data_IF_570545832134
#
_entry.id   IF_570545832134
#
_cell.length_a   1.000
_cell.length_b   1.000
_cell.length_c   1.000
_cell.angle_alpha   90.00
_cell.angle_beta   90.00
_cell.angle_gamma   90.00
#
_symmetry.space_group_name_H-M   'P 1'
#
loop_
_entity.id
_entity.type
_entity.pdbx_description
1 polymer ?
#
# COMPACT_ATOMS: atom_id res chain seq x y z
N UNK A 1 -22.03 10.76 -5.93
CA UNK A 1 -23.43 10.16 -6.09
C UNK A 1 -24.92 10.18 -5.01
N UNK A 2 -24.32 9.76 -3.96
CA UNK A 2 -25.04 9.85 -3.18
C UNK A 2 -25.32 11.13 -2.23
N UNK A 3 -24.72 12.68 -3.13
CA UNK A 3 -25.55 13.79 -3.22
C UNK A 3 -26.53 14.36 -3.54
N UNK A 4 -27.18 13.17 -4.71
CA UNK A 4 -28.04 13.39 -5.31
C UNK A 4 -29.72 12.92 -4.78
N UNK A 5 -30.91 13.82 -3.99
CA UNK A 5 -31.91 13.50 -3.91
C UNK A 5 -32.52 12.06 -4.57
N UNK A 6 -32.77 12.28 -5.72
CA UNK A 6 -33.31 11.47 -6.58
C UNK A 6 -32.31 9.49 -6.06
N UNK A 7 -30.91 9.58 -5.79
CA UNK A 7 -30.16 8.62 -6.34
C UNK A 7 -30.01 7.56 -4.85
N UNK A 8 -30.64 8.13 -3.59
CA UNK A 8 -30.40 6.87 -2.79
C UNK A 8 -31.69 6.54 -2.48
N UNK A 9 -33.26 6.76 -2.74
CA UNK A 9 -33.87 6.20 -2.94
C UNK A 9 -34.44 4.83 -4.14
N UNK A 10 -33.47 5.26 -5.28
CA UNK A 10 -33.24 4.21 -6.53
C UNK A 10 -32.16 3.40 -5.80
N UNK A 11 -30.88 3.71 -5.30
CA UNK A 11 -29.93 3.02 -5.02
C UNK A 11 -30.42 1.12 -3.62
N UNK A 12 -31.34 2.28 -2.74
CA UNK A 12 -31.92 1.73 -1.67
C UNK A 12 -32.77 0.28 -1.98
N UNK A 13 -33.48 0.64 -3.16
CA UNK A 13 -34.19 -0.78 -3.44
C UNK A 13 -33.06 -2.06 -4.19
N UNK A 14 -31.81 -1.56 -4.83
CA UNK A 14 -30.91 -3.09 -5.10
C UNK A 14 -30.05 -3.02 -3.84
N UNK A 15 -30.19 -2.59 -2.37
CA UNK A 15 -29.49 -3.15 -1.69
C UNK A 15 -29.88 -3.32 -0.60
N UNK A 16 -30.71 -4.39 0.16
CA UNK A 16 -30.91 -4.93 0.99
C UNK A 16 -30.14 -4.87 2.25
N UNK A 17 -30.72 -4.64 3.02
CA UNK A 17 -30.53 -4.47 4.49
C UNK A 17 -29.08 -3.56 4.75
N UNK A 18 -28.98 -2.32 3.40
CA UNK A 18 -28.51 -1.26 3.52
C UNK A 18 -29.57 -0.08 4.15
N UNK A 19 -29.03 0.35 5.31
CA UNK A 19 -29.86 1.44 5.65
C UNK A 19 -29.09 3.05 5.08
N UNK A 20 -29.94 4.23 4.65
CA UNK A 20 -29.15 5.20 4.73
C UNK A 20 -30.10 6.21 5.96
N UNK A 21 -29.33 6.69 6.57
CA UNK A 21 -30.08 7.31 8.02
C UNK A 21 -30.40 9.02 7.16
N UNK A 22 -30.81 9.29 6.29
CA UNK A 22 -31.07 10.39 5.54
C UNK A 22 -31.52 10.65 4.09
N UNK A 23 -31.95 11.70 4.04
CA UNK A 23 -32.20 11.85 2.25
C UNK A 23 -31.02 12.34 1.49
N UNK A 24 -29.78 12.93 2.11
CA UNK A 24 -28.96 12.73 1.07
C UNK A 24 -27.46 12.54 1.71
N UNK A 25 -26.33 12.40 1.48
CA UNK A 25 -25.02 12.32 1.67
C UNK A 25 -24.88 14.03 2.12
N UNK A 26 -24.25 14.63 2.64
CA UNK A 26 -23.57 15.69 3.21
C UNK A 26 -22.04 15.49 4.66
N UNK A 27 -20.90 15.85 4.37
CA UNK A 27 -20.92 16.07 5.56
C UNK A 27 -20.80 16.58 6.95
N UNK A 28 -21.58 17.49 6.57
CA UNK A 28 -22.60 18.45 7.95
C UNK A 28 -23.95 17.28 7.92
N UNK A 29 -24.10 16.82 9.15
CA UNK A 29 -25.31 15.78 9.32
C UNK A 29 -26.42 17.25 9.95
N UNK A 30 -27.73 16.82 9.81
CA UNK A 30 -28.89 17.58 10.42
C UNK A 30 -30.15 18.09 9.26
N UNK A 31 -30.78 18.61 9.44
CA UNK A 31 -31.83 19.12 8.66
C UNK A 31 -31.49 20.33 7.49
N UNK A 32 -31.25 19.98 6.21
CA UNK A 32 -30.96 21.34 5.47
C UNK A 32 -31.79 22.94 5.45
N UNK A 33 -31.73 24.01 5.13
CA UNK A 33 -32.76 24.92 4.86
C UNK A 33 -33.92 24.49 4.27
N UNK A 34 -33.70 23.39 3.13
CA UNK A 34 -34.88 22.86 1.75
C UNK A 34 -35.53 21.76 3.07
N UNK A 35 -35.17 21.86 4.26
CA UNK A 35 -36.24 20.44 4.80
C UNK A 35 -35.58 18.96 4.51
N UNK A 36 -34.51 19.08 3.91
CA UNK A 36 -33.60 17.44 3.56
C UNK A 36 -33.03 17.35 4.57
N UNK A 37 -33.41 15.59 5.48
CA UNK A 37 -31.91 15.50 5.97
C UNK A 37 -30.93 14.66 5.37
N UNK A 38 -29.97 14.96 6.15
CA UNK A 38 -28.20 15.35 5.37
C UNK A 38 -27.80 14.19 6.79
N UNK A 39 -26.93 13.16 6.27
CA UNK A 39 -26.04 12.22 6.39
C UNK A 39 -24.14 12.38 6.60
N UNK A 40 -23.56 12.38 7.02
CA UNK A 40 -22.37 11.66 6.59
C UNK A 40 -21.66 10.09 6.77
N UNK A 41 -20.58 10.15 5.89
CA UNK A 41 -20.19 8.77 5.78
C UNK A 41 -20.15 8.23 7.78
N UNK A 42 -19.80 9.16 8.48
CA UNK A 42 -19.70 8.55 9.79
C UNK A 42 -20.44 7.63 10.39
N UNK A 43 -22.05 8.32 10.20
CA UNK A 43 -22.97 8.07 10.48
C UNK A 43 -23.81 6.87 9.55
N UNK A 44 -23.61 6.99 7.97
CA UNK A 44 -23.98 5.48 7.62
C UNK A 44 -23.23 4.76 7.52
N UNK A 45 -21.61 4.60 8.19
CA UNK A 45 -20.96 3.24 8.89
C UNK A 45 -21.82 2.88 10.09
N UNK A 46 -21.74 3.67 11.00
CA UNK A 46 -22.47 2.91 11.93
C UNK A 46 -23.32 2.48 11.81
N UNK A 47 -24.88 2.82 11.58
CA UNK A 47 -25.76 2.53 11.08
C UNK A 47 -25.57 1.34 10.22
N UNK A 48 -25.17 0.79 9.65
CA UNK A 48 -24.37 -0.09 8.44
C UNK A 48 -23.35 -1.33 9.03
N UNK A 49 -23.01 -0.79 10.70
CA UNK A 49 -21.87 -2.14 10.98
C UNK A 49 -22.18 -3.75 10.92
N UNK A 50 -23.15 -3.58 10.62
CA UNK A 50 -23.18 -5.14 10.41
C UNK A 50 -23.09 -5.93 8.92
N UNK A 51 -22.11 -4.85 7.77
CA UNK A 51 -21.70 -5.19 7.00
C UNK A 51 -20.39 -4.51 6.48
N UNK A 52 -19.21 -5.27 5.80
CA UNK A 52 -18.22 -5.36 5.24
C UNK A 52 -18.51 -3.92 4.40
N UNK A 53 -17.69 -2.53 3.95
CA UNK A 53 -18.02 -1.90 3.29
C UNK A 53 -16.45 -1.95 3.01
N UNK A 54 -16.61 -1.76 1.03
CA UNK A 54 -15.38 -1.52 0.26
C UNK A 54 -15.45 -0.22 -0.04
N UNK A 55 -14.38 0.38 -0.26
CA UNK A 55 -14.09 1.65 -1.34
C UNK A 55 -13.21 1.32 -2.36
N UNK A 56 -13.78 1.55 -3.68
CA UNK A 56 -12.79 1.44 -4.83
C UNK A 56 -12.77 2.84 -5.36
N UNK A 57 -11.73 3.23 -5.67
CA UNK A 57 -11.06 4.60 -6.27
C UNK A 57 -11.05 6.01 -5.28
N UNK A 58 -11.27 5.18 -3.72
CA UNK A 58 -10.94 6.17 -2.97
C UNK A 58 -12.68 7.00 -2.62
N UNK A 59 -12.44 7.33 -1.36
CA UNK A 59 -13.67 8.07 -0.52
C UNK A 59 -13.40 9.79 -0.93
N UNK A 60 -14.06 10.20 -0.89
CA UNK A 60 -14.79 11.78 -1.23
C UNK A 60 -13.48 12.55 -0.16
N UNK A 61 -13.41 13.17 -1.12
CA UNK A 61 -12.04 14.05 -0.28
C UNK A 61 -12.74 15.22 0.80
N UNK A 62 -13.79 15.70 0.44
CA UNK A 62 -14.20 16.48 1.35
C UNK A 62 -15.54 16.39 2.55
N UNK A 63 -15.60 14.93 2.99
CA UNK A 63 -15.94 14.20 3.95
C UNK A 63 -14.86 12.95 4.87
N UNK A 64 -14.44 14.06 5.94
CA UNK A 64 -13.01 13.18 6.48
C UNK A 64 -13.93 12.45 8.13
N UNK A 65 -15.11 12.10 8.01
CA UNK A 65 -15.80 11.81 9.06
C UNK A 65 -15.50 10.82 9.72
N UNK A 66 -15.38 10.06 8.71
CA UNK A 66 -15.16 8.21 9.04
C UNK A 66 -14.10 8.20 10.13
N UNK A 67 -13.02 8.90 9.38
CA UNK A 67 -11.64 8.51 9.94
C UNK A 67 -11.79 9.15 11.72
N UNK A 68 -13.01 9.43 12.31
CA UNK A 68 -13.46 9.07 13.81
C UNK A 68 -13.54 7.58 14.06
N UNK A 69 -13.78 6.76 13.55
CA UNK A 69 -14.18 5.42 13.91
C UNK A 69 -13.84 4.02 13.32
N UNK A 70 -13.28 4.96 11.85
CA UNK A 70 -12.67 3.79 10.77
C UNK A 70 -11.06 3.98 10.43
N UNK A 71 -10.87 2.89 10.11
CA UNK A 71 -9.04 3.38 9.14
C UNK A 71 -9.18 2.21 7.94
N UNK A 72 -8.30 2.56 6.92
CA UNK A 72 -8.48 2.02 5.28
C UNK A 72 -7.71 0.80 5.42
N UNK A 73 -7.64 -0.28 5.29
CA UNK A 73 -6.92 -1.08 4.80
C UNK A 73 -6.81 -1.45 3.02
N UNK A 74 -6.22 -1.85 2.67
CA UNK A 74 -5.92 -2.34 1.50
C UNK A 74 -6.77 -3.79 0.79
N UNK A 75 -7.18 -3.43 -0.31
CA UNK A 75 -7.82 -4.66 -0.38
C UNK A 75 -7.64 -4.85 -2.13
N UNK A 76 -6.58 -4.74 -2.70
CA UNK A 76 -6.79 -5.45 -3.92
C UNK A 76 -7.04 -3.32 -4.10
N UNK A 77 -7.58 -3.02 -5.67
CA UNK A 77 -7.86 -2.19 -6.40
C UNK A 77 -8.65 -0.94 -5.36
N UNK A 78 -9.46 -1.84 -4.37
CA UNK A 78 -10.19 -0.83 -3.33
C UNK A 78 -9.30 -1.14 -1.97
N UNK A 79 -10.22 -0.90 -1.25
CA UNK A 79 -9.85 -0.45 0.31
C UNK A 79 -11.13 -0.80 1.35
N UNK A 80 -10.39 -1.54 2.57
CA UNK A 80 -11.90 -1.82 3.47
C UNK A 80 -11.96 -0.76 4.61
N UNK A 81 -13.06 -0.69 4.42
CA UNK A 81 -13.22 0.58 6.02
C UNK A 81 -13.10 -0.40 6.73
N UNK A 82 -12.10 -0.48 7.88
CA UNK A 82 -12.29 -1.40 8.99
C UNK A 82 -12.36 -0.47 10.49
N UNK A 83 -13.25 -0.79 11.52
CA UNK A 83 -13.41 0.00 12.49
C UNK A 83 -12.16 0.09 13.10
N UNK A 84 -11.63 1.50 13.93
CA UNK A 84 -10.53 1.60 14.45
C UNK A 84 -9.79 0.77 15.37
N UNK A 85 -10.58 0.00 16.32
CA UNK A 85 -10.30 -0.44 17.16
C UNK A 85 -9.52 -1.59 16.82
N UNK A 86 -10.21 -2.38 15.30
CA UNK A 86 -9.71 -3.81 15.31
C UNK A 86 -8.11 -4.29 14.95
N UNK A 87 -8.46 -5.20 15.76
CA UNK A 87 -6.40 -5.51 15.67
C UNK A 87 -5.77 -6.22 14.04
N UNK A 88 -4.89 -5.42 13.84
CA UNK A 88 -3.85 -5.82 12.27
C UNK A 88 -3.42 -6.59 12.30
N UNK A 89 -3.66 -8.14 12.19
CA UNK A 89 -2.57 -9.12 11.92
C UNK A 89 -2.74 -9.37 10.45
N UNK A 90 -0.69 -8.73 10.12
CA UNK A 90 -0.07 -8.41 9.18
C UNK A 90 -0.06 -9.65 8.42
N UNK A 91 0.45 -10.94 8.92
CA UNK A 91 0.07 -12.27 8.20
C UNK A 91 -1.27 -12.53 7.71
N UNK A 92 -1.76 -12.90 8.54
CA UNK A 92 -3.80 -12.94 8.08
C UNK A 92 -3.85 -11.90 6.77
N UNK A 93 -4.06 -10.48 7.16
CA UNK A 93 -4.04 -9.89 5.99
C UNK A 93 -3.24 -9.85 4.61
N UNK A 94 -1.57 -10.23 4.52
CA UNK A 94 -1.09 -10.76 3.49
C UNK A 94 -1.78 -11.99 2.74
N UNK A 95 -2.03 -13.12 3.67
CA UNK A 95 -2.68 -14.31 3.06
C UNK A 95 -3.83 -14.29 2.31
N UNK A 96 -4.89 -13.51 2.78
CA UNK A 96 -6.51 -12.91 2.42
C UNK A 96 -5.98 -12.12 1.00
N UNK A 97 -4.96 -11.27 1.08
CA UNK A 97 -4.89 -10.38 -0.07
C UNK A 97 -3.90 -10.43 -0.92
N UNK A 98 -3.47 -11.51 -0.69
CA UNK A 98 -2.34 -12.43 -1.90
C UNK A 98 -2.80 -12.45 -3.17
N UNK A 99 -4.05 -13.28 -3.34
CA UNK A 99 -4.58 -13.67 -4.59
C UNK A 99 -5.88 -13.11 -4.85
N UNK A 100 -6.10 -11.87 -4.54
CA UNK A 100 -7.67 -11.11 -4.91
C UNK A 100 -8.05 -11.34 -6.21
N UNK A 101 -7.63 -11.47 -6.93
CA UNK A 101 -7.85 -10.80 -8.68
C UNK A 101 -6.58 -12.30 -9.49
N UNK A 102 -7.43 -12.57 -10.55
CA UNK A 102 -6.80 -13.39 -11.82
C UNK A 102 -6.74 -12.92 -12.52
N UNK A 103 -5.87 -11.44 -12.40
CA UNK A 103 -5.61 -10.52 -13.97
C UNK A 103 -4.17 -11.24 -14.67
N UNK A 104 -4.22 -11.58 -16.12
CA UNK A 104 -3.49 -12.23 -16.74
C UNK A 104 -3.35 -11.45 -17.65
N UNK A 105 -3.09 -9.66 -17.51
CA UNK A 105 -3.09 -8.91 -18.49
C UNK A 105 -1.47 -8.61 -18.20
N UNK A 106 -0.88 -8.90 -19.14
CA UNK A 106 0.71 -8.16 -18.73
C UNK A 106 0.84 -6.62 -18.58
N UNK A 107 2.01 -5.74 -18.11
CA UNK A 107 2.36 -4.59 -17.32
C UNK A 107 2.64 -4.14 -19.05
N UNK A 108 2.28 -3.02 -19.48
CA UNK A 108 2.50 -1.79 -20.78
C UNK A 108 1.76 -2.78 -21.96
N UNK A 109 0.81 -3.74 -21.57
CA UNK A 109 0.52 -4.28 -22.79
C UNK A 109 -0.58 -3.57 -23.96
N UNK A 110 -1.52 -2.63 -22.93
CA UNK A 110 -2.29 -1.31 -23.57
C UNK A 110 -1.43 -0.05 -24.18
N UNK A 111 -2.39 0.51 -25.19
CA UNK A 111 -1.84 1.44 -26.06
C UNK A 111 -1.73 3.02 -24.45
N UNK A 112 -0.94 3.58 -24.18
CA UNK A 112 -0.87 4.49 -22.63
C UNK A 112 -1.98 5.54 -22.56
N UNK A 113 -2.78 5.42 -23.92
CA UNK A 113 -3.62 6.31 -23.82
C UNK A 113 -5.43 6.07 -23.58
N UNK A 114 -5.14 4.83 -23.23
CA UNK A 114 -6.44 4.20 -23.66
C UNK A 114 -6.92 3.46 -21.75
N UNK A 115 -8.06 3.49 -21.61
CA UNK A 115 -8.80 3.23 -20.31
C UNK A 115 -8.31 1.86 -20.16
N UNK A 116 -8.12 0.41 -20.74
CA UNK A 116 -7.43 -0.65 -20.35
C UNK A 116 -6.01 -0.24 -20.27
N UNK A 117 -5.20 0.57 -20.62
CA UNK A 117 -3.69 0.77 -19.46
C UNK A 117 -3.60 1.24 -18.11
N UNK A 118 -5.24 2.37 -18.30
CA UNK A 118 -5.24 3.09 -16.72
C UNK A 118 -5.33 1.83 -15.96
N UNK A 119 -6.31 0.99 -16.45
CA UNK A 119 -7.06 -0.06 -15.54
C UNK A 119 -6.14 -0.88 -15.01
N UNK A 120 -5.58 -1.24 -16.19
CA UNK A 120 -4.06 -2.44 -16.03
C UNK A 120 -3.32 -1.84 -14.76
N UNK A 121 -2.86 -0.53 -15.06
CA UNK A 121 -1.89 -0.03 -14.02
C UNK A 121 -2.57 -0.08 -12.87
N UNK A 122 -3.48 0.41 -12.66
CA UNK A 122 -4.46 -0.05 -11.36
C UNK A 122 -4.27 -1.85 -10.84
N UNK A 123 -4.56 -2.59 -11.33
CA UNK A 123 -4.54 -4.12 -11.40
C UNK A 123 -2.83 -4.43 -10.80
N UNK A 124 -2.01 -4.25 -11.47
CA UNK A 124 -0.44 -4.17 -10.90
C UNK A 124 -0.28 -3.46 -9.72
N UNK A 125 -0.53 -2.02 -9.51
CA UNK A 125 -0.21 -1.54 -8.07
C UNK A 125 -1.03 -2.11 -7.27
N UNK A 126 -2.28 -2.92 -7.34
CA UNK A 126 -2.85 -3.70 -6.60
C UNK A 126 -2.19 -4.57 -5.60
N UNK A 127 -1.16 -5.55 -6.37
CA UNK A 127 -0.73 -6.43 -5.96
C UNK A 127 0.71 -6.25 -4.63
N UNK A 128 1.07 -4.47 -4.96
CA UNK A 128 2.06 -4.09 -3.82
C UNK A 128 1.34 -3.51 -3.01
N UNK A 129 -0.31 -3.37 -2.97
CA UNK A 129 -0.75 -2.13 -1.82
C UNK A 129 -0.30 -2.55 -0.37
N UNK A 130 -0.99 -4.31 -0.88
CA UNK A 130 -0.95 -4.37 1.36
C UNK A 130 1.01 -4.61 1.80
N UNK A 131 1.80 -4.87 1.30
CA UNK A 131 2.99 -4.96 1.43
C UNK A 131 3.52 -3.00 1.81
N UNK A 132 2.72 -2.47 0.84
CA UNK A 132 3.31 -0.81 1.45
C UNK A 132 2.44 -0.30 2.56
N UNK A 133 1.17 -0.72 2.70
CA UNK A 133 0.65 -0.54 3.57
C UNK A 133 1.30 -0.96 5.11
N UNK A 134 1.37 -2.57 5.04
CA UNK A 134 2.26 -2.77 6.16
C UNK A 134 3.79 -2.12 6.87
N UNK A 135 4.49 -1.65 5.21
CA UNK A 135 5.42 -0.90 5.39
C UNK A 135 5.15 0.03 5.89
N UNK A 136 4.06 1.29 5.48
CA UNK A 136 3.88 2.41 6.62
C UNK A 136 3.20 1.98 7.64
N UNK A 137 2.42 0.87 8.20
CA UNK A 137 2.64 0.69 9.74
C UNK A 137 3.79 0.35 10.27
N UNK A 138 4.81 0.14 9.83
CA UNK A 138 6.29 -0.28 10.61
C UNK A 138 6.70 1.25 10.76
N UNK A 139 6.88 2.32 9.67
CA UNK A 139 7.20 3.53 9.95
C UNK A 139 6.56 4.35 10.95
N UNK A 140 5.29 4.64 11.50
CA UNK A 140 4.52 4.74 12.48
C UNK A 140 5.68 4.93 13.65
N UNK A 141 5.87 5.53 14.38
CA UNK A 141 6.18 6.56 15.93
C UNK A 141 5.57 5.58 16.86
N UNK A 142 4.33 5.02 16.90
CA UNK A 142 3.82 4.74 17.97
C UNK A 142 3.83 3.07 18.14
N UNK A 143 4.95 2.44 16.89
CA UNK A 143 5.25 1.14 16.55
C UNK A 143 6.10 0.67 17.33
N UNK A 144 6.24 -0.66 18.69
CA UNK A 144 7.53 -0.62 19.05
C UNK A 144 8.60 -1.45 18.35
N UNK A 145 10.21 -1.45 19.07
CA UNK A 145 11.32 -1.98 17.90
C UNK A 145 10.59 -3.39 17.21
N UNK A 146 10.50 -3.83 18.51
CA UNK A 146 9.84 -5.74 17.88
C UNK A 146 9.06 -5.61 16.95
N UNK A 147 7.73 -4.47 16.92
CA UNK A 147 6.72 -4.88 16.30
C UNK A 147 7.00 -4.13 14.60
N UNK A 148 8.34 -3.23 14.97
CA UNK A 148 8.68 -2.16 13.68
C UNK A 148 9.50 -3.60 13.13
N UNK A 149 10.60 -4.45 13.59
CA UNK A 149 11.33 -5.37 12.97
C UNK A 149 10.42 -6.82 12.04
N UNK A 150 9.42 -6.87 12.77
CA UNK A 150 8.40 -8.11 12.25
C UNK A 150 7.86 -7.28 10.75
N UNK A 151 7.10 -6.11 10.94
CA UNK A 151 6.13 -5.80 9.83
C UNK A 151 7.58 -4.98 9.04
N UNK A 152 8.59 -5.29 8.61
CA UNK A 152 9.72 -4.58 7.95
C UNK A 152 9.85 -6.44 7.34
N UNK A 153 9.74 -7.08 7.97
CA UNK A 153 10.25 -8.15 7.75
C UNK A 153 9.13 -9.02 6.40
N UNK A 154 7.94 -8.56 7.43
CA UNK A 154 6.60 -9.05 6.42
C UNK A 154 6.63 -8.62 5.43
N UNK A 155 6.76 -7.04 5.25
CA UNK A 155 7.01 -6.01 3.71
C UNK A 155 8.20 -6.54 2.65
N UNK A 156 9.08 -6.65 3.28
CA UNK A 156 10.57 -7.20 2.66
C UNK A 156 10.06 -8.72 1.94
N UNK A 157 9.57 -9.56 2.42
CA UNK A 157 9.17 -10.65 1.72
C UNK A 157 7.89 -10.37 1.17
N UNK A 158 7.04 -9.95 1.24
CA UNK A 158 6.31 -9.40 0.40
C UNK A 158 6.43 -8.71 -0.84
N UNK A 159 7.31 -7.68 -0.93
CA UNK A 159 7.97 -7.30 -2.00
C UNK A 159 9.30 -7.77 -2.61
N UNK A 160 9.76 -8.81 -2.05
CA UNK A 160 10.52 -9.40 -2.80
C UNK A 160 10.14 -10.61 -3.64
N UNK A 161 8.93 -11.21 -2.88
CA UNK A 161 8.21 -12.55 -3.70
C UNK A 161 6.94 -11.88 -4.83
N UNK A 162 6.49 -10.15 -4.56
CA UNK A 162 6.10 -9.78 -5.92
C UNK A 162 7.19 -9.82 -6.83
N UNK A 163 8.13 -8.70 -6.79
CA UNK A 163 9.25 -8.50 -7.63
C UNK A 163 10.22 -9.22 -8.28
N UNK A 164 10.39 -10.44 -7.73
CA UNK A 164 11.09 -11.89 -8.18
C UNK A 164 10.14 -12.93 -9.31
N UNK A 165 8.36 -12.58 -8.96
CA UNK A 165 7.92 -13.41 -9.44
C UNK A 165 7.17 -12.40 -10.81
N UNK A 166 7.50 -11.53 -11.12
CA UNK A 166 6.87 -10.22 -12.43
C UNK A 166 8.09 -9.78 -12.71
N UNK A 167 8.75 -10.03 -13.87
CA UNK A 167 9.88 -9.72 -14.63
C UNK A 167 9.64 -8.36 -15.26
N UNK A 168 8.39 -8.12 -15.44
CA UNK A 168 8.08 -6.90 -16.46
C UNK A 168 7.22 -6.59 -15.52
N UNK A 169 7.23 -5.72 -14.41
CA UNK A 169 6.70 -4.69 -13.68
C UNK A 169 6.68 -3.06 -13.61
N UNK A 170 6.03 -2.65 -13.19
CA UNK A 170 5.97 -1.05 -12.90
C UNK A 170 7.19 -0.77 -12.06
N UNK A 171 7.78 0.41 -12.99
CA UNK A 171 8.95 1.02 -12.06
C UNK A 171 9.01 1.01 -10.90
N UNK A 172 7.98 1.90 -10.02
CA UNK A 172 8.07 2.34 -8.52
C UNK A 172 8.45 1.16 -7.81
N UNK A 173 7.88 -0.16 -8.71
CA UNK A 173 8.67 -1.26 -7.42
C UNK A 173 9.52 -1.44 -7.06
N UNK A 174 10.49 -1.46 -7.78
CA UNK A 174 11.95 -1.06 -7.57
C UNK A 174 12.14 -0.19 -6.47
N UNK A 175 11.95 0.93 -6.74
CA UNK A 175 12.22 2.13 -5.38
C UNK A 175 11.47 1.15 -4.15
N UNK A 176 10.36 0.56 -4.32
CA UNK A 176 9.76 0.05 -2.98
C UNK A 176 10.60 -1.15 -2.38
N UNK A 177 11.06 -2.08 -3.38
CA UNK A 177 11.42 -2.84 -2.93
C UNK A 177 12.87 -2.71 -2.24
N UNK A 178 13.58 -1.45 -2.98
CA UNK A 178 15.15 -0.90 -2.63
C UNK A 178 14.88 -0.49 -1.08
N UNK A 179 14.10 0.46 -0.74
CA UNK A 179 13.80 0.75 0.45
C UNK A 179 13.28 -0.05 1.29
N UNK A 180 12.79 -1.35 0.92
CA UNK A 180 12.68 -2.43 1.81
C UNK A 180 13.82 -3.30 2.70
N UNK A 181 14.54 -3.47 1.71
CA UNK A 181 15.97 -3.92 1.53
C UNK A 181 16.38 -3.00 2.70
N UNK A 182 17.15 -1.97 2.09
CA UNK A 182 17.31 -0.68 3.13
C UNK A 182 16.84 -0.89 4.61
N UNK A 183 16.00 -0.79 4.65
CA UNK A 183 15.35 -1.11 6.47
C UNK A 183 15.70 -2.54 7.11
N UNK A 184 15.43 -2.96 6.25
CA UNK A 184 16.08 -4.90 6.80
C UNK A 184 17.39 -4.91 7.28
N UNK A 185 18.47 -3.98 6.26
CA UNK A 185 19.67 -3.72 6.59
C UNK A 185 19.73 -2.54 7.66
N UNK A 186 19.42 -1.69 7.99
CA UNK A 186 19.15 -1.10 9.38
C UNK A 186 18.76 -1.60 10.70
N UNK A 187 17.91 -2.65 10.38
CA UNK A 187 17.33 -3.47 11.59
C UNK A 187 18.72 -4.27 11.99
N UNK A 188 19.64 -4.60 11.28
CA UNK A 188 20.36 -5.35 11.91
C UNK A 188 20.34 -6.78 12.63
N UNK A 189 19.14 -7.19 12.15
CA UNK A 189 18.54 -8.13 12.67
C UNK A 189 17.12 -8.51 12.15
N UNK A 190 17.66 -10.15 11.91
CA UNK A 190 17.03 -10.48 10.89
C UNK A 190 17.85 -12.00 10.22
N UNK A 191 17.87 -13.17 9.13
CA UNK A 191 18.35 -14.46 8.49
C UNK A 191 18.59 -13.54 7.13
N UNK A 192 18.65 -12.82 6.85
CA UNK A 192 18.82 -12.27 5.64
C UNK A 192 20.30 -11.25 5.18
N UNK A 193 21.33 -12.35 4.98
CA UNK A 193 22.57 -11.86 4.45
C UNK A 193 22.71 -10.06 4.29
N UNK A 194 23.52 -9.46 5.19
CA UNK A 194 23.64 -8.18 5.11
C UNK A 194 24.27 -7.57 3.84
N UNK A 195 25.09 -8.57 2.96
CA UNK A 195 25.64 -8.32 1.54
C UNK A 195 24.70 -8.15 0.02
N UNK A 196 23.44 -9.68 0.65
CA UNK A 196 22.42 -9.22 -0.23
C UNK A 196 21.53 -8.26 -0.48
N UNK A 197 21.31 -7.77 1.38
CA UNK A 197 20.30 -6.84 1.04
C UNK A 197 21.20 -5.32 0.54
N UNK A 198 22.31 -5.09 0.59
CA UNK A 198 23.25 -3.91 -0.02
C UNK A 198 23.26 -4.07 -1.47
N UNK A 199 23.09 -5.56 -1.74
CA UNK A 199 23.36 -5.39 -3.68
C UNK A 199 21.73 -5.52 -4.63
N UNK A 200 20.95 -5.97 -3.39
CA UNK A 200 19.49 -5.90 -3.43
C UNK A 200 18.93 -4.10 -3.73
N UNK A 201 19.02 -3.55 -3.01
CA UNK A 201 19.13 -1.93 -2.71
C UNK A 201 19.54 -1.13 -3.61
N UNK A 202 21.35 -1.45 -4.45
CA UNK A 202 22.16 -0.97 -5.27
C UNK A 202 21.11 -1.13 -6.55
N UNK A 203 20.94 -2.36 -6.86
CA UNK A 203 20.82 -2.94 -8.09
C UNK A 203 19.09 -2.17 -8.17
N UNK A 204 18.28 -2.06 -7.31
CA UNK A 204 16.98 -1.73 -7.34
C UNK A 204 17.04 -0.49 -7.78
N UNK A 205 17.57 0.17 -6.97
CA UNK A 205 18.18 1.90 -7.03
C UNK A 205 18.11 2.19 -8.41
N UNK A 206 19.50 1.75 -8.86
CA UNK A 206 19.68 1.78 -10.41
C UNK A 206 18.60 1.82 -11.48
N UNK A 207 17.94 0.29 -11.29
CA UNK A 207 16.97 -0.07 -11.93
C UNK A 207 15.39 1.17 -12.14
N UNK A 208 15.44 1.55 -10.77
CA UNK A 208 14.50 2.65 -10.59
C UNK A 208 14.66 4.16 -11.52
N UNK A 209 16.32 4.65 -11.21
CA UNK A 209 16.62 5.75 -11.57
C UNK A 209 17.29 5.51 -12.92
N UNK A 210 17.28 4.32 -13.34
CA UNK A 210 17.39 4.42 -15.40
C UNK A 210 15.94 4.83 -16.10
N UNK A 211 14.75 4.21 -15.62
CA UNK A 211 13.59 4.48 -16.26
C UNK A 211 12.59 5.79 -15.50
N UNK A 212 12.73 6.59 -14.17
CA UNK A 212 12.27 6.86 -13.57
C UNK A 212 13.02 8.69 -13.95
N UNK A 213 12.89 8.91 -15.18
CA UNK A 213 14.18 10.10 -15.04
C UNK A 213 13.35 11.45 -14.46
N UNK A 214 12.09 11.70 -14.56
CA UNK A 214 11.77 13.01 -14.26
C UNK A 214 11.26 12.76 -12.72
N UNK A 215 11.62 11.85 -11.13
CA UNK A 215 11.63 11.60 -10.45
C UNK A 215 12.63 12.99 -9.86
N UNK A 216 11.95 14.07 -9.45
CA UNK A 216 12.70 15.21 -8.08
C UNK A 216 13.54 14.11 -7.05
N UNK A 217 13.59 13.22 -7.07
CA UNK A 217 14.16 12.68 -6.00
C UNK A 217 15.88 11.70 -6.47
N UNK A 218 15.32 11.62 -7.91
CA UNK A 218 16.35 10.79 -8.58
C UNK A 218 18.37 11.34 -8.34
N UNK A 219 18.54 12.79 -8.12
CA UNK A 219 19.93 12.86 -7.55
C UNK A 219 20.25 12.32 -6.44
N UNK A 220 19.17 12.55 -5.22
CA UNK A 220 19.35 11.96 -3.94
C UNK A 220 19.39 10.37 -4.21
N UNK A 221 18.73 9.54 -4.79
CA UNK A 221 18.75 8.35 -5.02
C UNK A 221 20.07 7.71 -5.44
N UNK A 222 20.40 8.27 -6.25
CA UNK A 222 21.89 7.99 -7.43
C UNK A 222 23.50 8.97 -5.91
N UNK A 223 23.04 9.68 -5.27
CA UNK A 223 24.14 9.69 -4.27
C UNK A 223 23.76 8.80 -2.99
N UNK A 224 23.04 8.08 -2.48
CA UNK A 224 22.70 7.07 -1.86
C UNK A 224 23.23 5.51 -2.06
N UNK A 225 23.06 5.91 -3.58
CA UNK A 225 23.38 4.74 -4.05
C UNK A 225 25.13 4.25 -4.26
N UNK A 226 25.67 5.48 -4.47
CA UNK A 226 27.05 6.07 -4.46
C UNK A 226 27.53 5.26 -2.89
N UNK A 227 27.15 5.73 -2.09
CA UNK A 227 27.49 5.67 -0.85
C UNK A 227 27.27 3.84 -0.17
N UNK A 228 26.04 3.19 -0.27
CA UNK A 228 25.63 1.64 -0.27
C UNK A 228 26.65 0.99 -1.14
N UNK A 229 27.13 1.27 -2.26
CA UNK A 229 28.14 0.50 -2.75
C UNK A 229 29.74 0.32 -1.85
N UNK A 230 30.39 1.66 -1.45
CA UNK A 230 31.31 1.87 -1.20
C UNK A 230 31.13 0.96 0.75
N UNK A 231 30.12 1.09 1.10
CA UNK A 231 29.01 -0.12 2.34
C UNK A 231 29.83 -1.43 1.83
N UNK A 232 28.97 -2.15 0.73
CA UNK A 232 29.13 -3.31 -0.09
C UNK A 232 30.74 -3.63 -0.33
N UNK A 233 31.27 -2.50 -0.74
CA UNK A 233 32.67 -2.83 -1.06
C UNK A 233 33.64 -3.59 0.55
N UNK A 234 32.96 -2.41 1.69
CA UNK A 234 33.36 -2.78 3.03
C UNK A 234 33.58 -3.70 3.28
N UNK A 235 32.16 -3.89 3.38
CA UNK A 235 31.51 -5.44 4.07
C UNK A 235 32.49 -6.64 2.90
N UNK A 236 32.46 -6.99 1.50
CA UNK A 236 32.98 -7.52 0.99
C UNK A 236 34.98 -7.80 1.24
N UNK A 237 35.48 -6.64 1.74
CA UNK A 237 36.80 -6.74 1.92
C UNK A 237 37.24 -7.22 3.15
N UNK A 238 35.89 -6.86 4.59
CA UNK A 238 36.10 -7.46 5.82
C UNK A 238 36.19 -9.24 5.38
N UNK A 239 34.74 -9.55 4.95
CA UNK A 239 34.53 -11.51 4.78
C UNK A 239 35.49 -11.67 3.78
N UNK A 240 36.23 -11.13 2.91
CA UNK A 240 37.61 -11.99 2.24
C UNK A 240 38.67 -12.11 3.70
N UNK A 241 38.86 -11.18 4.29
CA UNK A 241 40.42 -10.72 5.40
C UNK A 241 40.02 -12.31 6.19
N UNK A 242 38.36 -12.05 6.72
CA UNK A 242 38.26 -12.61 7.84
C UNK A 242 38.54 -14.55 7.19
N UNK A 243 38.73 -14.81 6.11
CA UNK A 243 37.99 -15.88 5.23
C UNK A 243 39.58 -16.43 5.34
N UNK A 244 40.93 -15.31 5.11
CA UNK A 244 41.81 -15.34 4.55
C UNK A 244 42.61 -16.13 6.21
N UNK A 245 41.82 -15.67 7.02
CA UNK A 245 42.69 -15.78 8.71
C UNK A 245 42.12 -17.12 9.01
N UNK A 246 41.10 -17.60 8.03
CA UNK A 246 40.72 -18.76 8.93
C UNK A 246 41.12 -20.12 8.39
N UNK A 247 41.73 -19.73 7.03
CA UNK A 247 42.44 -20.99 5.93
C UNK A 247 44.04 -20.94 6.79
#
# INVERSE_FOLDING_TARGET
>A
MMTYEWYLPKLAKHLPGVYFPGNRWNPVEGVLPDGTLAFNLHRFLKVNKHKEVFVCIGLHEGDSTWRRSHSLWPWGTCEKLVPSGAVFDPGEWIRLTRNLYNWTEDYGSFSPSSWEAVANEEMWQARMKTAFFIFDLAEKASVTAEMKAQLYTFAYTSYKEIVNSHPHHPVNWHKNFAIACERMLRLGRGDVDPETLLSQTVKHFLLYTERAEDDPQRQDILQAVQHLREELQGLRRRKAELRSKAG
#
